data_IF_267725963706
#
_entry.id   IF_267725963706
#
_cell.length_a   1.000
_cell.length_b   1.000
_cell.length_c   1.000
_cell.angle_alpha   90.00
_cell.angle_beta   90.00
_cell.angle_gamma   90.00
#
_symmetry.space_group_name_H-M   'P 1'
#
loop_
_entity.id
_entity.type
_entity.pdbx_description
1 polymer ?
#
# COMPACT_ATOMS: atom_id res chain seq x y z
N UNK A 1 4.98 -15.08 13.01
CA UNK A 1 3.40 -14.95 12.82
C UNK A 1 2.68 -15.95 13.66
N UNK A 2 1.95 -16.65 14.64
CA UNK A 2 1.37 -17.80 14.95
C UNK A 2 0.70 -18.39 13.58
N UNK A 3 1.51 -19.01 12.86
CA UNK A 3 0.94 -19.73 11.95
C UNK A 3 -0.01 -20.90 12.03
N UNK A 4 0.21 -21.47 13.27
CA UNK A 4 -0.74 -22.88 13.36
C UNK A 4 -2.07 -23.40 13.28
N UNK A 5 -2.55 -21.99 13.45
CA UNK A 5 -4.09 -22.20 13.66
C UNK A 5 -4.72 -21.58 12.47
N UNK A 6 -4.06 -21.26 11.25
CA UNK A 6 -4.18 -20.16 10.41
C UNK A 6 -5.69 -21.24 9.40
N UNK A 7 -5.74 -22.77 9.69
CA UNK A 7 -6.52 -23.79 8.55
C UNK A 7 -7.66 -23.50 9.23
N UNK A 8 -7.82 -23.27 10.77
CA UNK A 8 -8.84 -23.53 11.41
C UNK A 8 -9.76 -22.37 11.74
N UNK A 9 -9.04 -21.01 11.80
CA UNK A 9 -9.43 -19.70 12.10
C UNK A 9 -10.41 -19.42 10.07
N UNK A 10 -9.69 -19.91 9.03
CA UNK A 10 -10.17 -20.32 8.04
C UNK A 10 -11.29 -20.71 7.79
N UNK A 11 -11.59 -22.20 8.14
CA UNK A 11 -12.67 -22.78 8.35
C UNK A 11 -13.72 -22.41 9.27
N UNK A 12 -13.52 -21.60 9.77
CA UNK A 12 -14.78 -20.72 10.91
C UNK A 12 -15.04 -19.95 9.88
N UNK A 13 -14.15 -19.53 9.09
CA UNK A 13 -14.84 -18.37 8.36
C UNK A 13 -15.80 -18.99 7.11
N UNK A 14 -15.32 -19.85 6.39
CA UNK A 14 -15.95 -20.77 5.68
C UNK A 14 -17.64 -21.07 6.63
N UNK A 15 -17.57 -21.32 7.86
CA UNK A 15 -18.97 -21.79 8.16
C UNK A 15 -19.70 -20.67 8.23
N UNK A 16 -18.84 -19.54 9.07
CA UNK A 16 -19.96 -18.27 9.17
C UNK A 16 -20.76 -18.26 7.36
N UNK A 17 -19.53 -17.78 6.35
CA UNK A 17 -20.28 -17.89 4.98
C UNK A 17 -21.40 -18.94 4.81
N UNK A 18 -21.12 -20.27 4.76
CA UNK A 18 -22.27 -21.27 4.76
C UNK A 18 -23.40 -20.96 5.20
N UNK A 19 -23.59 -20.35 6.73
CA UNK A 19 -24.56 -20.07 7.80
C UNK A 19 -24.82 -18.39 7.13
N UNK A 20 -25.01 -17.91 5.48
CA UNK A 20 -24.98 -16.94 5.31
C UNK A 20 -24.99 -15.11 6.25
N UNK A 21 -24.28 -15.47 7.10
CA UNK A 21 -23.74 -14.49 7.83
C UNK A 21 -22.74 -13.16 6.97
N UNK A 22 -22.13 -14.07 6.02
CA UNK A 22 -20.74 -13.27 5.36
C UNK A 22 -20.81 -13.60 3.95
N UNK A 23 -20.56 -12.87 2.76
CA UNK A 23 -21.18 -13.14 1.23
C UNK A 23 -19.64 -13.59 0.91
N UNK A 24 -18.74 -13.16 1.31
CA UNK A 24 -17.01 -13.22 0.92
C UNK A 24 -16.08 -13.25 1.89
N UNK A 25 -14.71 -13.73 2.09
CA UNK A 25 -13.91 -14.29 3.13
C UNK A 25 -12.87 -13.70 2.27
N UNK A 26 -11.37 -13.41 3.29
CA UNK A 26 -10.19 -12.79 3.28
C UNK A 26 -9.54 -13.21 3.99
N UNK A 27 -8.13 -12.20 3.58
CA UNK A 27 -7.31 -12.44 4.52
C UNK A 27 -6.66 -10.91 4.35
N UNK A 28 -5.78 -10.99 5.34
CA UNK A 28 -4.54 -9.67 5.40
C UNK A 28 -3.55 -10.27 5.90
N UNK A 29 -2.55 -9.25 5.48
CA UNK A 29 -0.99 -9.78 5.12
C UNK A 29 -0.46 -11.39 5.43
N UNK A 30 -1.64 -12.03 4.50
CA UNK A 30 -1.05 -13.66 4.49
C UNK A 30 0.61 -13.81 3.20
N UNK A 31 1.29 -14.68 3.79
CA UNK A 31 2.02 -15.05 2.35
C UNK A 31 1.79 -15.75 1.42
N UNK A 32 2.20 -15.79 0.04
CA UNK A 32 1.74 -16.97 -0.75
C UNK A 32 1.86 -18.53 -0.38
N UNK A 33 2.21 -18.80 1.01
CA UNK A 33 2.63 -20.61 1.19
C UNK A 33 1.18 -20.58 2.70
N UNK A 34 0.66 -19.07 2.84
CA UNK A 34 -0.14 -19.35 3.88
C UNK A 34 -1.69 -19.05 3.18
N UNK A 35 -1.67 -18.66 2.15
CA UNK A 35 -2.48 -18.67 1.17
C UNK A 35 -2.85 -19.91 0.12
N UNK A 36 -1.83 -20.42 0.08
CA UNK A 36 -1.26 -21.58 -0.41
C UNK A 36 -2.83 -22.88 0.06
N UNK A 37 -2.21 -22.71 1.38
CA UNK A 37 -3.21 -23.81 2.63
C UNK A 37 -4.26 -23.43 2.85
N UNK A 38 -4.92 -22.39 3.02
CA UNK A 38 -6.06 -21.74 2.89
C UNK A 38 -6.73 -22.08 1.62
N UNK A 39 -6.66 -22.05 0.76
CA UNK A 39 -7.05 -22.54 -0.28
C UNK A 39 -7.30 -23.98 -0.98
N UNK A 40 -6.55 -24.94 -0.31
CA UNK A 40 -7.02 -25.88 0.05
C UNK A 40 -8.37 -26.45 0.72
N UNK A 41 -8.88 -25.47 1.56
CA UNK A 41 -10.12 -25.51 2.44
C UNK A 41 -11.18 -24.50 1.70
N UNK A 42 -10.97 -23.43 1.55
CA UNK A 42 -11.96 -22.32 0.82
C UNK A 42 -11.25 -21.60 -0.18
N UNK A 43 -11.44 -21.24 -1.67
CA UNK A 43 -11.19 -19.75 -1.98
C UNK A 43 -10.99 -18.46 -1.57
N UNK A 44 -9.94 -17.96 -1.33
CA UNK A 44 -9.89 -16.46 -0.88
C UNK A 44 -10.24 -15.55 -1.97
N UNK A 45 -10.87 -15.22 -1.07
CA UNK A 45 -11.73 -13.52 -2.28
C UNK A 45 -10.67 -12.77 -2.17
N UNK A 46 -10.10 -11.94 -1.29
CA UNK A 46 -9.44 -11.31 -1.15
C UNK A 46 -8.03 -11.32 -0.27
N UNK A 47 -6.91 -10.41 -0.62
CA UNK A 47 -5.96 -10.08 0.30
C UNK A 47 -5.57 -8.78 0.43
N UNK A 48 -5.65 -7.94 1.91
CA UNK A 48 -5.17 -6.79 2.10
C UNK A 48 -3.75 -6.77 2.79
N UNK A 49 -2.97 -6.31 2.07
CA UNK A 49 -1.44 -6.18 2.20
C UNK A 49 -0.96 -4.50 2.08
N UNK A 50 0.19 -3.91 3.06
CA UNK A 50 0.66 -3.28 2.64
C UNK A 50 0.97 -3.00 1.22
N UNK A 51 0.81 -1.84 0.59
CA UNK A 51 1.49 -1.09 -0.69
C UNK A 51 1.48 -0.12 -0.95
N UNK A 52 3.11 0.19 -0.89
CA UNK A 52 3.19 1.83 -1.68
C UNK A 52 4.33 2.28 -2.51
N UNK A 53 4.82 3.12 -3.26
CA UNK A 53 6.26 3.15 -3.16
C UNK A 53 7.35 3.15 -2.55
N UNK A 54 6.95 3.31 -1.57
CA UNK A 54 8.58 2.52 -0.53
C UNK A 54 8.33 1.63 0.29
N UNK A 55 7.30 0.89 0.01
CA UNK A 55 6.87 -0.61 0.52
C UNK A 55 6.31 -1.48 -0.53
N UNK A 56 7.09 -2.16 -1.15
CA UNK A 56 6.94 -2.82 -2.57
C UNK A 56 7.02 -4.48 -2.50
N UNK A 57 7.06 -4.83 -1.16
CA UNK A 57 7.82 -6.65 -0.81
C UNK A 57 6.72 -7.01 -1.53
N UNK A 58 5.45 -6.99 -2.29
CA UNK A 58 4.18 -7.53 -2.53
C UNK A 58 4.62 -7.77 -3.92
N UNK A 59 5.65 -7.02 -4.70
CA UNK A 59 5.28 -7.07 -6.31
C UNK A 59 6.31 -8.42 -6.88
N UNK A 60 6.92 -8.83 -5.73
CA UNK A 60 7.70 -10.06 -6.25
C UNK A 60 6.76 -11.52 -6.66
N UNK A 61 6.30 -11.43 -5.60
CA UNK A 61 5.33 -12.76 -5.38
C UNK A 61 3.95 -12.89 -4.95
N UNK A 62 3.87 -12.05 -4.13
CA UNK A 62 2.38 -11.66 -3.75
C UNK A 62 1.42 -11.50 -4.93
N UNK A 63 1.76 -10.37 -5.27
CA UNK A 63 1.23 -9.92 -6.76
C UNK A 63 0.83 -11.01 -7.99
N UNK A 64 1.63 -11.56 -8.38
CA UNK A 64 1.77 -12.24 -9.45
C UNK A 64 0.66 -13.64 -9.04
N UNK A 65 0.58 -14.05 -7.83
CA UNK A 65 -0.06 -15.31 -7.51
C UNK A 65 -1.33 -14.74 -7.39
N UNK A 66 -1.67 -13.70 -6.82
CA UNK A 66 -3.09 -12.94 -6.27
C UNK A 66 -3.76 -12.68 -8.15
N UNK A 67 -3.17 -12.37 -9.03
CA UNK A 67 -3.37 -12.52 -10.38
C UNK A 67 -3.60 -13.44 -10.85
N UNK A 68 -3.19 -14.47 -10.82
CA UNK A 68 -2.43 -15.96 -11.16
C UNK A 68 -4.33 -16.49 -10.76
N UNK A 69 -4.52 -16.28 -9.28
CA UNK A 69 -5.62 -16.84 -8.35
C UNK A 69 -6.82 -16.40 -8.53
N UNK A 70 -7.13 -15.06 -9.00
CA UNK A 70 -8.27 -14.33 -9.15
C UNK A 70 -8.64 -13.69 -7.93
N UNK A 71 -7.48 -13.24 -6.84
CA UNK A 71 -7.69 -12.71 -5.71
C UNK A 71 -7.67 -11.70 -5.51
N UNK A 72 -8.77 -10.32 -5.31
CA UNK A 72 -8.63 -9.31 -5.74
C UNK A 72 -8.04 -8.87 -4.32
N UNK A 73 -7.27 -7.57 -4.78
CA UNK A 73 -5.99 -7.06 -3.58
C UNK A 73 -6.59 -5.59 -3.20
N UNK A 74 -6.36 -5.58 -1.75
CA UNK A 74 -7.11 -4.20 -1.58
C UNK A 74 -6.19 -3.98 -0.66
N UNK A 75 -4.78 -2.82 -1.44
CA UNK A 75 -3.89 -2.39 -0.43
C UNK A 75 -3.75 -1.29 0.40
N UNK A 76 -3.46 -0.81 1.83
CA UNK A 76 -3.58 -0.57 2.89
C UNK A 76 -2.28 0.63 2.55
N UNK A 77 -2.15 1.67 3.46
CA UNK A 77 -1.21 2.95 3.17
C UNK A 77 -0.08 2.90 2.27
N UNK A 78 -0.86 3.05 0.96
CA UNK A 78 -1.13 3.86 -0.20
C UNK A 78 -0.14 4.85 -0.10
N UNK A 79 -0.17 5.56 0.46
CA UNK A 79 0.48 6.88 0.92
C UNK A 79 1.84 7.15 1.80
N UNK A 80 2.32 5.56 2.27
CA UNK A 80 3.52 5.32 3.16
C UNK A 80 2.78 5.79 4.57
N UNK A 81 1.95 5.94 5.01
CA UNK A 81 1.69 6.78 6.56
C UNK A 81 1.84 8.43 6.33
N UNK A 82 1.41 8.77 5.24
CA UNK A 82 1.55 10.25 4.97
C UNK A 82 2.35 10.86 4.46
N UNK A 83 3.66 9.80 4.24
CA UNK A 83 5.07 10.45 3.95
C UNK A 83 5.11 10.60 3.01
N UNK A 84 4.46 9.80 1.68
CA UNK A 84 4.09 10.31 0.23
C UNK A 84 3.42 11.87 0.04
N UNK A 85 2.55 12.02 0.98
CA UNK A 85 1.81 13.65 0.93
C UNK A 85 2.41 14.73 0.48
N UNK A 86 4.09 14.86 0.86
CA UNK A 86 4.74 15.61 0.71
C UNK A 86 4.21 16.86 2.08
N UNK A 87 3.83 16.14 3.28
CA UNK A 87 3.24 17.47 4.30
C UNK A 87 4.29 17.26 5.42
N UNK A 88 4.83 16.42 5.48
CA UNK A 88 5.97 15.91 6.33
C UNK A 88 7.04 16.95 5.98
N UNK A 89 8.08 16.93 7.22
CA UNK A 89 9.49 17.77 7.04
C UNK A 89 10.19 17.15 8.35
N UNK A 90 11.53 17.26 8.72
CA UNK A 90 12.29 17.08 10.00
C UNK A 90 11.80 17.72 10.88
N UNK A 91 11.06 19.33 10.97
CA UNK A 91 10.85 19.55 12.13
C UNK A 91 9.33 19.21 12.53
N UNK A 92 8.85 18.77 11.23
CA UNK A 92 7.03 18.00 11.75
C UNK A 92 7.21 16.49 12.19
N UNK A 93 8.41 16.25 12.03
CA UNK A 93 8.77 14.63 12.96
C UNK A 93 9.36 14.79 13.86
N UNK A 94 10.28 15.58 14.04
CA UNK A 94 10.43 15.55 15.54
C UNK A 94 9.72 16.10 16.23
N UNK A 95 8.56 16.61 15.86
CA UNK A 95 7.26 17.19 17.05
C UNK A 95 6.23 16.33 16.92
N UNK A 96 6.63 14.95 16.44
CA UNK A 96 5.45 13.86 16.52
C UNK A 96 5.60 13.19 18.23
N UNK A 97 4.12 12.83 18.76
CA UNK A 97 3.94 13.27 19.60
C UNK A 97 5.10 10.91 19.77
N UNK A 98 5.56 10.55 21.43
CA UNK A 98 5.40 9.14 21.41
C UNK A 98 5.04 8.13 21.31
N UNK A 99 3.39 8.68 21.39
CA UNK A 99 2.00 7.98 21.21
C UNK A 99 2.08 7.48 19.63
N UNK A 100 2.83 8.45 18.65
CA UNK A 100 2.51 8.32 17.02
C UNK A 100 3.13 6.97 16.83
N UNK A 101 2.55 5.91 16.09
CA UNK A 101 3.37 5.33 15.81
C UNK A 101 4.39 5.60 14.87
N UNK A 102 4.67 6.59 14.00
CA UNK A 102 5.55 7.09 13.11
C UNK A 102 6.84 7.37 14.20
N UNK A 103 6.55 7.85 15.23
CA UNK A 103 8.06 8.03 15.73
C UNK A 103 8.53 6.55 16.11
N UNK A 104 8.62 5.69 15.55
CA UNK A 104 9.41 4.37 15.82
C UNK A 104 9.24 3.63 14.66
N UNK A 105 8.68 4.00 13.38
CA UNK A 105 9.03 3.82 12.08
C UNK A 105 10.61 4.16 11.71
N UNK A 106 11.10 3.37 11.22
CA UNK A 106 12.94 3.93 10.43
C UNK A 106 12.54 4.79 9.94
N UNK A 107 11.49 4.59 8.55
CA UNK A 107 11.13 5.30 7.56
C UNK A 107 10.70 6.94 8.02
N UNK A 108 10.70 7.11 9.51
CA UNK A 108 10.80 8.83 9.76
C UNK A 108 11.42 9.22 10.95
N UNK A 109 13.07 8.13 10.74
CA UNK A 109 13.95 8.13 11.25
C UNK A 109 15.48 8.78 10.60
N UNK A 110 16.53 9.45 11.47
CA UNK A 110 17.47 9.40 10.33
C UNK A 110 18.00 7.91 10.28
N UNK A 111 18.72 7.81 9.13
CA UNK A 111 19.19 8.43 8.10
C UNK A 111 18.42 8.08 6.87
N UNK A 112 17.10 7.30 7.52
CA UNK A 112 16.26 6.82 6.48
C UNK A 112 15.04 8.60 6.29
N UNK A 113 14.82 9.22 7.07
CA UNK A 113 14.14 10.27 6.84
C UNK A 113 14.47 11.15 5.57
N UNK A 114 15.90 12.11 5.47
CA UNK A 114 16.32 12.60 4.59
C UNK A 114 16.49 12.26 3.42
N UNK A 115 16.76 11.09 3.30
CA UNK A 115 16.79 10.32 2.07
C UNK A 115 14.71 10.44 1.43
N UNK A 116 14.26 10.34 2.55
CA UNK A 116 13.04 9.87 2.37
C UNK A 116 12.45 11.49 1.62
N UNK A 117 12.24 12.55 2.20
CA UNK A 117 12.01 13.66 2.19
C UNK A 117 12.72 14.25 0.40
N UNK A 118 13.65 13.71 0.06
CA UNK A 118 14.64 14.05 -0.72
C UNK A 118 14.02 12.91 -2.19
N UNK A 119 13.59 12.25 -1.87
CA UNK A 119 12.88 11.44 -2.36
C UNK A 119 11.26 11.68 -2.97
N UNK A 120 10.74 12.56 -2.00
CA UNK A 120 9.08 12.93 -1.89
C UNK A 120 9.23 14.26 -2.33
N UNK A 121 10.53 15.05 -2.21
CA UNK A 121 10.71 16.24 -3.31
C UNK A 121 10.37 16.14 -5.00
N UNK A 122 11.39 14.73 -5.01
CA UNK A 122 11.43 14.59 -6.59
C UNK A 122 10.04 13.81 -7.13
N UNK A 123 9.00 13.26 -6.37
CA UNK A 123 7.94 13.21 -6.82
C UNK A 123 6.98 13.94 -6.60
N UNK A 124 7.58 15.21 -6.11
CA UNK A 124 6.55 16.16 -6.02
C UNK A 124 6.38 17.20 -7.72
N UNK A 125 7.41 17.39 -7.67
CA UNK A 125 8.16 17.69 -9.21
C UNK A 125 7.49 17.24 -10.35
N UNK A 126 7.38 15.46 -10.41
CA UNK A 126 6.71 14.87 -11.15
C UNK A 126 5.75 14.31 -10.82
N UNK A 127 4.81 15.33 -9.95
CA UNK A 127 3.00 14.91 -9.39
C UNK A 127 2.72 16.33 -10.61
N UNK A 128 3.64 17.99 -9.91
CA UNK A 128 3.49 19.14 -10.49
C UNK A 128 3.45 19.18 -11.99
N UNK A 129 4.38 18.44 -12.62
CA UNK A 129 4.35 18.39 -14.24
C UNK A 129 3.31 17.67 -14.81
N UNK A 130 2.45 17.22 -14.17
CA UNK A 130 0.67 16.51 -14.60
C UNK A 130 -0.19 17.37 -13.92
N UNK A 131 0.06 18.41 -13.24
CA UNK A 131 -0.68 19.00 -12.88
C UNK A 131 -1.39 17.78 -11.42
N UNK A 132 -0.99 17.23 -10.99
CA UNK A 132 -1.56 16.51 -9.87
C UNK A 132 -0.84 16.67 -8.43
N UNK A 133 -1.58 16.42 -7.52
CA UNK A 133 -1.01 16.17 -5.98
C UNK A 133 -0.08 15.28 -5.88
N UNK A 134 0.92 15.32 -4.64
CA UNK A 134 1.35 13.99 -4.24
C UNK A 134 0.33 12.70 -3.83
N UNK A 135 -0.75 13.19 -3.06
CA UNK A 135 -1.41 11.81 -3.03
C UNK A 135 -2.03 11.25 -3.93
N UNK A 136 -2.90 12.33 -5.30
CA UNK A 136 -2.71 11.73 -6.89
C UNK A 136 -2.10 11.03 -7.50
N UNK A 137 -0.99 11.14 -7.89
CA UNK A 137 0.04 10.55 -7.70
C UNK A 137 0.62 9.08 -7.24
N UNK A 138 0.89 9.13 -5.81
CA UNK A 138 1.28 8.35 -4.48
C UNK A 138 -0.34 6.78 -4.72
N UNK A 139 -1.41 7.53 -4.72
CA UNK A 139 -3.13 6.18 -5.27
C UNK A 139 -3.08 5.97 -6.83
N UNK A 140 -2.68 6.99 -7.94
CA UNK A 140 -2.51 6.66 -8.57
C UNK A 140 -1.28 5.31 -9.69
N UNK A 141 -0.64 5.35 -9.14
CA UNK A 141 0.79 4.88 -8.90
C UNK A 141 0.57 3.52 -8.19
N UNK A 142 -0.08 3.25 -7.09
CA UNK A 142 -0.14 1.99 -5.98
C UNK A 142 -1.76 0.97 -7.54
N UNK A 143 -2.51 1.83 -8.32
CA UNK A 143 -3.55 1.36 -8.81
C UNK A 143 -2.89 0.81 -10.26
N UNK A 144 -2.05 1.61 -10.67
CA UNK A 144 -1.89 0.67 -12.00
C UNK A 144 -1.27 -0.19 -12.41
N UNK A 145 -1.51 -1.16 -10.92
CA UNK A 145 -1.19 -2.62 -11.24
C UNK A 145 -2.65 -3.37 -11.73
N UNK A 146 -2.49 -4.27 -12.47
CA UNK A 146 -3.86 -4.99 -12.69
C UNK A 146 -4.38 -5.60 -11.96
N UNK A 147 -3.64 -6.38 -10.61
CA UNK A 147 -3.76 -7.18 -9.80
C UNK A 147 -4.43 -6.20 -8.65
N UNK A 148 -4.41 -5.08 -8.73
CA UNK A 148 -4.84 -3.87 -7.11
C UNK A 148 -6.44 -3.60 -7.37
N UNK A 149 -7.37 -4.19 -6.94
CA UNK A 149 -8.76 -4.19 -6.67
C UNK A 149 -8.92 -2.81 -6.30
N UNK A 150 -8.38 -2.03 -5.18
CA UNK A 150 -8.52 -0.86 -4.80
C UNK A 150 -7.51 -0.36 -3.44
N UNK A 151 -7.05 0.66 -3.28
CA UNK A 151 -6.66 1.51 -2.31
C UNK A 151 -7.40 1.68 -1.18
N UNK A 152 -7.24 1.33 -0.10
CA UNK A 152 -7.46 2.16 1.31
C UNK A 152 -6.83 3.30 1.99
N UNK A 153 -7.43 4.35 1.56
CA UNK A 153 -7.14 5.99 2.08
C UNK A 153 -7.70 6.61 3.53
N UNK A 154 -6.17 6.51 4.16
CA UNK A 154 -6.84 7.32 5.60
C UNK A 154 -7.39 8.80 5.36
N UNK A 155 -8.52 9.24 5.72
CA UNK A 155 -8.50 10.53 5.35
C UNK A 155 -9.09 11.44 7.08
N UNK A 156 -8.75 12.43 7.65
CA UNK A 156 -9.28 12.95 9.17
C UNK A 156 -10.15 14.32 8.52
N UNK A 157 -10.34 14.55 7.30
CA UNK A 157 -11.13 16.01 7.17
C UNK A 157 -12.22 15.56 5.68
N UNK A 158 -13.21 15.65 5.42
CA UNK A 158 -13.78 15.51 4.01
C UNK A 158 -13.43 16.09 2.82
N UNK A 159 -12.52 16.89 2.83
CA UNK A 159 -12.14 17.91 1.75
C UNK A 159 -10.93 16.72 1.84
N UNK A 160 -10.05 15.73 1.92
CA UNK A 160 -8.96 14.83 1.82
C UNK A 160 -9.78 13.76 0.74
N UNK A 161 -10.90 13.32 1.55
CA UNK A 161 -11.80 12.35 0.46
C UNK A 161 -11.76 12.79 -0.68
N UNK A 162 -12.15 14.33 -1.00
CA UNK A 162 -12.71 14.84 -2.04
C UNK A 162 -11.32 14.71 -3.21
N UNK A 163 -10.04 15.37 -2.40
CA UNK A 163 -8.87 15.12 -3.21
C UNK A 163 -8.62 13.54 -3.70
N UNK A 164 -8.50 13.25 -2.76
CA UNK A 164 -7.83 11.40 -3.08
C UNK A 164 -9.11 10.56 -4.08
N UNK A 165 -10.37 11.07 -4.27
CA UNK A 165 -11.02 9.74 -4.76
C UNK A 165 -10.82 10.20 -6.17
N UNK A 166 -10.11 11.27 -6.09
CA UNK A 166 -9.62 11.69 -8.14
C UNK A 166 -8.81 10.95 -8.42
N UNK A 167 -7.98 10.58 -7.19
CA UNK A 167 -6.83 9.36 -7.93
C UNK A 167 -7.00 8.39 -9.06
N UNK A 168 -8.42 7.74 -8.18
CA UNK A 168 -9.07 6.48 -9.16
C UNK A 168 -9.62 6.44 -10.30
N UNK A 169 -9.59 7.77 -10.80
CA UNK A 169 -9.87 8.26 -12.24
C UNK A 169 -8.26 8.74 -13.24
N UNK A 170 -7.43 8.88 -12.24
CA UNK A 170 -5.81 9.14 -12.72
C UNK A 170 -5.31 7.90 -13.44
N UNK A 171 -4.82 8.02 -14.56
CA UNK A 171 -4.08 6.77 -15.41
C UNK A 171 -2.53 7.73 -15.63
N UNK A 172 -1.55 7.04 -15.49
CA UNK A 172 -0.36 6.80 -15.59
C UNK A 172 0.18 6.92 -16.89
N UNK A 173 0.89 7.21 -17.84
CA UNK A 173 1.37 6.88 -18.98
C UNK A 173 2.84 6.23 -18.96
N UNK A 174 3.83 5.87 -19.88
CA UNK A 174 4.72 5.05 -19.53
C UNK A 174 5.79 5.54 -19.09
N UNK A 175 5.98 6.96 -19.05
CA UNK A 175 6.77 8.18 -19.15
C UNK A 175 7.11 8.47 -17.86
N UNK A 176 5.58 8.82 -17.43
CA UNK A 176 5.61 9.09 -15.82
C UNK A 176 5.76 7.43 -15.17
N UNK A 177 5.52 6.66 -15.65
CA UNK A 177 6.26 5.80 -14.81
C UNK A 177 7.29 5.48 -14.23
N UNK A 178 7.70 5.51 -16.02
CA UNK A 178 9.59 5.36 -16.10
C UNK A 178 10.54 6.79 -15.07
N UNK A 179 9.84 7.66 -14.58
CA UNK A 179 9.89 8.78 -14.30
C UNK A 179 10.34 8.27 -12.15
N UNK A 180 8.62 7.94 -12.08
CA UNK A 180 8.57 7.12 -10.39
C UNK A 180 9.41 6.20 -10.30
N UNK A 181 9.57 5.30 -11.19
CA UNK A 181 10.79 4.14 -11.05
C UNK A 181 11.61 4.70 -10.83
N UNK A 182 12.68 5.61 -12.00
CA UNK A 182 13.83 6.09 -12.05
C UNK A 182 14.24 7.10 -10.28
N UNK A 183 13.23 7.28 -9.91
CA UNK A 183 12.99 8.21 -8.31
C UNK A 183 13.30 7.02 -7.76
N UNK A 184 12.60 6.32 -7.31
CA UNK A 184 12.72 4.81 -6.12
C UNK A 184 13.87 4.68 -6.37
N UNK A 185 13.88 3.88 -7.54
CA UNK A 185 15.56 3.49 -7.99
C UNK A 185 16.65 4.46 -7.07
N UNK A 186 16.82 5.34 -7.57
CA UNK A 186 18.00 6.24 -6.98
C UNK A 186 17.26 6.62 -5.01
N UNK A 187 16.22 6.66 -4.75
CA UNK A 187 16.21 6.57 -2.99
C UNK A 187 16.44 4.99 -2.73
N UNK A 188 16.48 3.90 -3.03
CA UNK A 188 16.53 2.57 -2.79
C UNK A 188 18.23 2.45 -2.57
N UNK A 189 18.92 2.78 -3.74
CA UNK A 189 20.37 2.94 -3.60
C UNK A 189 20.99 3.78 -2.72
N UNK A 190 20.05 4.61 -2.41
CA UNK A 190 20.79 5.65 -1.20
C UNK A 190 20.66 4.83 0.15
N UNK A 191 19.42 4.21 -0.16
CA UNK A 191 19.22 3.12 1.52
C UNK A 191 19.84 1.80 1.86
N UNK A 192 20.68 1.54 0.27
CA UNK A 192 21.63 0.13 0.73
C UNK A 192 23.09 0.76 1.72
#
# INVERSE_FOLDING_TARGET
>A
EPDEEIEEGWQTLVDLKAQGKVRHIGVSNHSVSQMQRLQKIYPVASLQPPYSMIAREIEAEILPFCGQKNIGVICYSPMGKGLLTGTFSAARVAGLSAKDHRSRDPRFQSPQLEINLEFVEGLGRIASGLGWTLPELSIAWVLRRPELTSAIVGSRRPDQIAETVIAGNRVLDSASIAAVESAIQKRDAALA
#
